data_IF_474363189221
#
_entry.id   IF_474363189221
#
_cell.length_a   1.000
_cell.length_b   1.000
_cell.length_c   1.000
_cell.angle_alpha   90.00
_cell.angle_beta   90.00
_cell.angle_gamma   90.00
#
_symmetry.space_group_name_H-M   'P 1'
#
loop_
_entity.id
_entity.type
_entity.pdbx_description
1 polymer ?
#
# COMPACT_ATOMS: atom_id res chain seq x y z
N UNK A 1 -8.59 19.42 13.45
CA UNK A 1 -7.59 18.89 12.63
C UNK A 1 -6.18 19.62 12.60
N UNK A 2 -4.97 18.97 12.99
CA UNK A 2 -4.21 19.75 13.76
C UNK A 2 -3.21 20.25 12.10
N UNK A 3 -1.68 20.53 12.36
CA UNK A 3 -1.13 20.95 11.39
C UNK A 3 -0.41 19.29 10.37
N UNK A 4 0.03 18.33 11.33
CA UNK A 4 0.33 16.64 11.03
C UNK A 4 -0.84 16.26 10.22
N UNK A 5 -2.00 16.21 10.34
CA UNK A 5 -3.07 15.96 9.81
C UNK A 5 -2.90 16.67 8.39
N UNK A 6 -2.93 17.74 8.15
CA UNK A 6 -3.03 18.47 7.03
C UNK A 6 -1.80 17.90 6.02
N UNK A 7 -0.10 17.72 6.70
CA UNK A 7 0.78 17.53 5.91
C UNK A 7 0.85 15.87 5.86
N UNK A 8 0.10 15.36 6.59
CA UNK A 8 0.22 14.00 6.36
C UNK A 8 -0.96 13.73 4.89
N UNK A 9 -2.33 14.35 4.96
CA UNK A 9 -3.25 14.45 3.74
C UNK A 9 -2.65 14.54 2.95
N UNK A 10 -2.11 15.99 2.67
CA UNK A 10 -0.94 15.96 1.32
C UNK A 10 0.23 14.87 0.97
N UNK A 11 0.57 14.26 1.76
CA UNK A 11 1.11 13.37 1.51
C UNK A 11 0.63 12.24 1.05
N UNK A 12 -0.06 11.72 1.60
CA UNK A 12 -1.15 10.76 0.37
C UNK A 12 -1.74 11.14 -0.45
N UNK A 13 -2.04 12.19 -0.52
CA UNK A 13 -3.05 12.28 -1.90
C UNK A 13 -1.97 12.80 -3.05
N UNK A 14 -1.06 13.25 -2.76
CA UNK A 14 0.56 13.10 -3.62
C UNK A 14 1.38 12.26 -3.69
N UNK A 15 1.39 10.89 -3.04
CA UNK A 15 1.24 9.73 -3.23
C UNK A 15 0.43 9.25 -4.63
N UNK A 16 -0.62 9.40 -4.14
CA UNK A 16 -1.87 8.66 -5.03
C UNK A 16 -1.44 9.23 -6.36
N UNK A 17 -1.10 10.76 -6.64
CA UNK A 17 -1.49 11.21 -7.80
C UNK A 17 -0.34 10.80 -8.74
N UNK A 18 0.59 10.81 -7.80
CA UNK A 18 2.05 9.78 -8.64
C UNK A 18 2.07 8.69 -9.07
N UNK A 19 1.26 8.01 -8.45
CA UNK A 19 1.28 6.51 -9.16
C UNK A 19 0.03 6.15 -9.82
N UNK A 20 -0.84 7.74 -10.08
CA UNK A 20 -2.00 7.36 -11.09
C UNK A 20 -1.39 7.77 -12.40
N UNK A 21 -0.22 9.16 -12.22
CA UNK A 21 0.58 9.29 -13.54
C UNK A 21 1.43 7.70 -14.01
N UNK A 22 2.05 7.28 -12.78
CA UNK A 22 2.73 6.65 -13.20
C UNK A 22 1.94 5.19 -13.60
N UNK A 23 1.00 5.02 -13.26
CA UNK A 23 0.43 4.33 -13.84
C UNK A 23 -0.03 4.35 -15.15
N UNK A 24 -0.93 5.52 -15.68
CA UNK A 24 -1.09 5.88 -17.04
C UNK A 24 0.12 5.69 -18.36
N UNK A 25 1.00 6.15 -17.06
CA UNK A 25 2.55 6.25 -18.61
C UNK A 25 2.82 4.19 -18.68
N UNK A 26 2.58 3.74 -17.65
CA UNK A 26 2.84 2.29 -17.83
C UNK A 26 2.01 1.61 -18.35
N UNK A 27 1.01 1.76 -19.12
CA UNK A 27 -0.22 1.49 -19.74
C UNK A 27 0.18 2.07 -21.33
N UNK A 28 0.44 3.39 -21.40
CA UNK A 28 1.02 3.61 -22.51
C UNK A 28 2.10 3.05 -23.24
N UNK A 29 3.40 2.22 -22.57
CA UNK A 29 4.40 2.11 -22.57
C UNK A 29 4.13 0.65 -22.56
N UNK A 30 2.86 -0.20 -22.53
CA UNK A 30 2.55 -1.86 -22.25
C UNK A 30 3.43 -2.32 -21.10
N UNK A 31 3.76 -1.47 -19.81
CA UNK A 31 4.93 -2.49 -18.78
C UNK A 31 3.41 -2.81 -17.79
N UNK A 32 3.14 -3.89 -18.01
CA UNK A 32 1.78 -4.40 -17.23
C UNK A 32 2.32 -4.73 -15.83
N UNK A 33 3.53 -5.09 -15.70
CA UNK A 33 3.88 -5.27 -14.03
C UNK A 33 3.91 -4.09 -13.22
N UNK A 34 4.30 -2.85 -13.76
CA UNK A 34 4.25 -1.83 -13.72
C UNK A 34 3.29 -1.12 -12.83
N UNK A 35 2.50 -1.37 -14.15
CA UNK A 35 0.49 -0.73 -13.81
C UNK A 35 0.38 -1.17 -12.42
N UNK A 36 0.05 -2.85 -12.27
CA UNK A 36 -0.04 -3.42 -11.78
C UNK A 36 0.73 -3.23 -9.86
N UNK A 37 1.71 -2.60 -10.09
CA UNK A 37 2.33 -2.23 -9.02
C UNK A 37 2.23 -0.97 -8.70
N UNK A 38 1.71 0.13 -9.67
CA UNK A 38 1.15 1.30 -9.57
C UNK A 38 -0.22 1.03 -8.54
N UNK A 39 -1.16 0.73 -9.26
CA UNK A 39 -2.79 0.47 -8.79
C UNK A 39 -2.44 -0.26 -7.40
N UNK A 40 -1.72 -1.34 -6.94
CA UNK A 40 -1.52 -1.69 -5.61
C UNK A 40 -1.08 -0.68 -4.79
N UNK A 41 -0.13 0.23 -5.23
CA UNK A 41 0.38 1.28 -4.04
C UNK A 41 -1.04 1.96 -4.19
N UNK A 42 -1.61 2.65 -5.14
CA UNK A 42 -2.52 3.21 -4.68
C UNK A 42 -3.51 2.69 -3.69
N UNK A 43 -4.18 1.67 -3.81
CA UNK A 43 -5.43 0.83 -2.93
C UNK A 43 -4.55 0.79 -1.39
N UNK A 44 -3.03 0.74 -1.37
CA UNK A 44 -2.08 0.69 0.13
C UNK A 44 -2.55 2.23 0.36
N UNK A 45 -2.18 3.16 -0.31
CA UNK A 45 -2.25 4.72 0.34
C UNK A 45 -3.65 4.78 0.42
N UNK A 46 -4.62 4.39 -0.20
CA UNK A 46 -5.85 4.77 0.24
C UNK A 46 -6.80 3.73 1.69
N UNK A 47 -5.58 2.67 1.97
CA UNK A 47 -6.34 1.93 2.95
C UNK A 47 -5.60 2.55 4.41
N UNK A 48 -4.38 3.06 3.83
CA UNK A 48 -3.79 3.65 5.50
C UNK A 48 -4.33 5.32 5.30
N UNK A 49 -5.05 5.97 4.12
CA UNK A 49 -5.62 6.88 4.88
C UNK A 49 -6.72 6.36 5.16
N UNK A 50 -7.49 5.47 5.19
CA UNK A 50 -8.76 5.56 5.75
C UNK A 50 -8.23 4.90 7.09
N UNK A 51 -7.84 3.97 7.54
CA UNK A 51 -7.48 3.67 9.29
C UNK A 51 -6.92 4.90 9.44
N UNK A 52 -6.18 5.78 8.90
CA UNK A 52 -5.94 7.10 10.03
C UNK A 52 -7.11 7.91 10.39
N UNK A 53 -8.09 7.95 9.43
CA UNK A 53 -9.48 8.88 9.58
C UNK A 53 -10.23 8.14 10.75
N UNK A 54 -11.12 7.03 10.36
CA UNK A 54 -11.65 6.28 11.36
C UNK A 54 -11.00 5.43 12.41
N UNK A 55 -9.54 5.20 12.35
CA UNK A 55 -9.28 4.34 13.55
C UNK A 55 -10.00 3.07 13.86
N UNK A 56 -10.56 2.50 12.44
CA UNK A 56 -11.28 0.93 12.94
C UNK A 56 -10.73 0.57 11.50
N UNK A 57 -10.29 -0.77 11.21
CA UNK A 57 -10.32 -1.32 10.10
C UNK A 57 -11.76 -1.85 9.79
N UNK A 58 -12.21 -2.78 9.04
CA UNK A 58 -13.03 -3.37 8.58
C UNK A 58 -12.92 -4.31 7.89
N UNK A 59 -13.43 -5.63 7.67
CA UNK A 59 -13.46 -6.21 6.76
C UNK A 59 -12.85 -6.52 4.99
N UNK A 60 -13.80 -5.37 4.50
CA UNK A 60 -12.93 -5.09 3.43
C UNK A 60 -11.60 -4.87 3.25
N UNK A 61 -11.43 -3.56 4.17
CA UNK A 61 -9.55 -2.84 4.58
C UNK A 61 -8.73 -4.04 4.41
N UNK A 62 -9.22 -5.41 5.38
CA UNK A 62 -8.15 -6.56 5.86
C UNK A 62 -8.25 -6.98 4.43
N UNK A 63 -9.29 -7.20 3.58
CA UNK A 63 -8.90 -7.91 2.56
C UNK A 63 -8.21 -6.94 1.44
N UNK A 64 -8.84 -5.64 1.17
CA UNK A 64 -7.47 -5.11 1.02
C UNK A 64 -6.21 -5.35 1.11
N UNK A 65 -5.75 -5.08 2.61
CA UNK A 65 -4.24 -5.41 2.56
C UNK A 65 -4.02 -6.63 2.68
N UNK A 66 -4.56 -8.04 2.77
CA UNK A 66 -4.18 -9.17 2.00
C UNK A 66 -3.86 -9.01 0.82
N UNK A 67 -4.67 -8.08 -0.68
CA UNK A 67 -4.23 -8.08 -1.68
C UNK A 67 -2.85 -7.43 -1.43
N UNK A 68 -2.84 -6.06 -0.86
CA UNK A 68 -1.56 -5.90 -0.81
C UNK A 68 0.06 -6.31 -0.16
N UNK A 69 -0.43 -7.42 0.39
CA UNK A 69 0.80 -8.10 0.63
C UNK A 69 0.91 -9.25 0.21
N UNK A 70 0.15 -9.79 -0.85
CA UNK A 70 0.12 -10.90 -1.81
C UNK A 70 1.01 -9.99 -2.80
N UNK A 71 0.80 -9.11 -3.14
CA UNK A 71 1.61 -8.17 -4.57
C UNK A 71 3.07 -7.98 -4.12
N UNK A 72 2.96 -8.07 -2.47
CA UNK A 72 4.16 -7.11 -2.28
C UNK A 72 5.06 -8.22 -2.23
N UNK A 73 4.24 -9.23 -1.65
CA UNK A 73 5.47 -10.57 -1.14
C UNK A 73 5.86 -11.15 -2.84
N UNK A 74 5.31 -11.40 -4.42
CA UNK A 74 5.58 -11.47 -5.17
C UNK A 74 6.84 -10.46 -5.67
N UNK A 75 6.26 -9.33 -5.66
CA UNK A 75 7.53 -8.49 -5.94
C UNK A 75 8.60 -7.88 -4.87
N UNK A 76 8.47 -8.42 -3.90
CA UNK A 76 9.95 -8.76 -3.29
C UNK A 76 11.06 -10.19 -3.98
N UNK A 77 9.89 -11.20 -3.79
CA UNK A 77 10.90 -12.35 -4.41
C UNK A 77 11.20 -12.19 -6.07
N UNK A 78 10.74 -11.53 -6.91
CA UNK A 78 11.05 -10.44 -7.94
C UNK A 78 12.39 -10.32 -7.34
N UNK A 79 12.01 -8.57 -6.72
CA UNK A 79 13.26 -7.94 -7.04
C UNK A 79 14.61 -8.41 -6.35
N UNK A 80 14.24 -9.55 -5.75
CA UNK A 80 15.25 -10.44 -4.50
C UNK A 80 15.95 -11.11 -5.64
N UNK A 81 15.37 -11.72 -6.97
CA UNK A 81 15.31 -12.20 -7.90
C UNK A 81 16.68 -11.54 -9.07
N UNK A 82 16.52 -10.29 -9.24
CA UNK A 82 17.12 -9.12 -10.01
C UNK A 82 18.14 -8.72 -9.07
N UNK A 83 17.86 -8.77 -8.06
CA UNK A 83 19.30 -7.98 -6.74
C UNK A 83 19.00 -6.92 -6.78
N UNK A 84 17.41 -6.39 -6.62
CA UNK A 84 17.30 -4.81 -6.13
C UNK A 84 16.94 -4.95 -4.65
N UNK A 85 17.84 -5.02 -4.08
CA UNK A 85 17.66 -5.11 -2.68
C UNK A 85 16.94 -4.31 -1.68
N UNK A 86 17.01 -2.92 -2.51
CA UNK A 86 16.35 -1.67 -2.01
C UNK A 86 14.87 -1.99 -2.22
N UNK A 87 14.15 -2.44 -3.29
CA UNK A 87 12.97 -2.82 -3.49
C UNK A 87 12.06 -4.06 -2.85
N UNK A 88 13.11 -5.19 -2.47
CA UNK A 88 12.83 -5.95 -1.45
C UNK A 88 12.72 -5.34 -0.13
N UNK A 89 13.55 -4.60 0.36
CA UNK A 89 13.54 -3.89 1.83
C UNK A 89 12.34 -3.41 1.91
N UNK A 90 12.22 -2.61 0.98
CA UNK A 90 10.60 -1.26 0.66
C UNK A 90 9.18 -2.23 0.86
N UNK A 91 8.94 -3.28 -0.31
CA UNK A 91 8.25 -4.67 -0.23
C UNK A 91 8.09 -4.88 1.12
N UNK A 92 9.22 -5.51 1.80
CA UNK A 92 8.69 -6.00 2.99
C UNK A 92 8.55 -5.40 4.37
N UNK A 93 9.09 -4.39 4.06
CA UNK A 93 8.26 -3.05 4.94
C UNK A 93 6.74 -2.66 4.92
N UNK A 94 6.48 -2.59 3.75
CA UNK A 94 4.72 -2.31 3.34
C UNK A 94 4.11 -3.58 4.30
N UNK A 95 4.51 -5.49 3.84
CA UNK A 95 3.92 -6.33 4.55
C UNK A 95 3.93 -6.36 5.96
N UNK A 96 5.24 -5.67 6.43
CA UNK A 96 5.00 -6.08 8.02
C UNK A 96 3.87 -5.03 8.68
N UNK A 97 3.83 -3.76 7.96
CA UNK A 97 2.66 -2.71 8.20
C UNK A 97 1.52 -3.04 7.85
N UNK A 98 1.36 -3.68 6.62
CA UNK A 98 0.02 -4.70 6.63
C UNK A 98 -0.72 -5.28 7.63
N UNK A 99 0.41 -6.28 7.89
CA UNK A 99 0.47 -7.21 8.71
C UNK A 99 -0.03 -6.95 10.33
N UNK A 100 0.51 -6.02 10.82
CA UNK A 100 -0.03 -5.20 11.82
C UNK A 100 -0.90 -4.26 11.83
N UNK A 101 -1.54 -3.71 11.06
CA UNK A 101 -2.39 -2.72 10.99
C UNK A 101 -3.99 -3.89 10.95
N UNK A 102 -3.94 -5.36 10.45
CA UNK A 102 -4.59 -6.35 10.23
C UNK A 102 -4.86 -7.28 11.45
N UNK A 103 -3.39 -7.35 11.96
CA UNK A 103 -3.54 -7.84 13.39
C UNK A 103 -3.90 -7.06 15.14
N UNK A 104 -4.19 -5.44 14.81
CA UNK A 104 -4.77 -4.63 15.88
C UNK A 104 -6.35 -4.70 15.29
N UNK A 105 -6.79 -5.03 14.06
CA UNK A 105 -8.09 -5.65 13.93
C UNK A 105 -8.97 -6.32 14.43
N UNK A 106 -8.00 -7.82 14.71
CA UNK A 106 -8.51 -8.69 15.13
C UNK A 106 -8.79 -9.03 16.56
N UNK A 107 -7.99 -7.79 17.40
CA UNK A 107 -7.90 -7.84 18.61
C UNK A 107 -9.48 -7.15 19.12
N UNK A 108 -9.37 -5.95 18.15
CA UNK A 108 -10.28 -4.75 18.35
C UNK A 108 -11.62 -5.42 18.13
N UNK A 109 -11.79 -6.55 17.32
CA UNK A 109 -13.20 -7.68 17.65
C UNK A 109 -13.62 -8.23 18.32
N UNK A 110 -12.64 -9.02 18.35
CA UNK A 110 -12.97 -10.04 19.95
C UNK A 110 -12.60 -9.76 21.37
N UNK A 111 -12.76 -8.24 21.53
CA UNK A 111 -13.01 -7.94 22.93
C UNK A 111 -14.60 -6.91 23.19
#
# INVERSE_FOLDING_TARGET
MGISDRIWGAVVAFGIATNITACIMALYIQKYELMINCLINILFLILIAKTFIKMKINKWMALGFTLVVIEKGIKAGYDFYTHDYYGVSWSLAIIVYCIYEMENYYVETNN
#
